data_IF_921802302581
#
_entry.id   IF_921802302581
#
_cell.length_a   1.000
_cell.length_b   1.000
_cell.length_c   1.000
_cell.angle_alpha   90.00
_cell.angle_beta   90.00
_cell.angle_gamma   90.00
#
_symmetry.space_group_name_H-M   'P 1'
#
loop_
_entity.id
_entity.type
_entity.pdbx_description
1 polymer ?
#
# COMPACT_ATOMS: atom_id res chain seq x y z
N UNK A 1 -26.07 -11.81 -7.90
CA UNK A 1 -24.81 -11.99 -8.26
C UNK A 1 -23.13 -11.14 -7.56
N UNK A 2 -22.52 -12.03 -6.99
CA UNK A 2 -21.94 -11.79 -6.26
C UNK A 2 -20.46 -11.30 -6.46
N UNK A 3 -20.02 -10.48 -6.94
CA UNK A 3 -18.58 -10.27 -7.58
C UNK A 3 -17.63 -9.98 -6.61
N UNK A 4 -17.01 -11.22 -6.33
CA UNK A 4 -15.59 -11.27 -6.09
C UNK A 4 -14.90 -9.50 -5.75
N UNK A 5 -15.11 -9.05 -4.99
CA UNK A 5 -14.86 -7.89 -4.16
C UNK A 5 -12.99 -8.21 -3.70
N UNK A 6 -12.59 -9.06 -4.06
CA UNK A 6 -11.17 -9.12 -3.46
C UNK A 6 -10.26 -7.86 -3.25
N UNK A 7 -9.35 -7.44 -3.10
CA UNK A 7 -8.73 -6.59 -3.11
C UNK A 7 -9.31 -4.78 -2.85
N UNK A 8 -10.64 -4.64 -3.05
CA UNK A 8 -11.12 -3.29 -3.55
C UNK A 8 -11.68 -2.68 -1.83
N UNK A 9 -11.86 -3.75 -0.57
CA UNK A 9 -12.35 -3.06 0.70
C UNK A 9 -10.77 -1.87 1.20
N UNK A 10 -9.42 -2.99 1.18
CA UNK A 10 -8.52 -1.53 1.83
C UNK A 10 -8.07 -0.77 0.95
N UNK A 11 -8.46 -0.68 -0.36
CA UNK A 11 -8.39 0.14 -1.37
C UNK A 11 -9.18 1.27 -1.42
N UNK A 12 -10.77 1.13 -0.77
CA UNK A 12 -11.58 1.86 -0.53
C UNK A 12 -11.48 2.72 0.69
N UNK A 13 -11.23 2.06 1.95
CA UNK A 13 -10.43 2.66 2.96
C UNK A 13 -9.11 3.65 2.85
N UNK A 14 -8.32 3.08 2.23
CA UNK A 14 -7.12 3.67 2.19
C UNK A 14 -7.16 5.27 0.99
N UNK A 15 -8.36 5.19 0.40
CA UNK A 15 -8.82 6.34 -0.86
C UNK A 15 -8.95 7.33 -0.06
N UNK A 16 -10.59 6.75 0.94
CA UNK A 16 -11.15 7.61 1.82
C UNK A 16 -10.40 8.72 2.62
N UNK A 17 -9.17 8.02 3.19
CA UNK A 17 -8.15 7.90 4.23
C UNK A 17 -7.34 9.40 3.93
N UNK A 18 -7.16 8.96 2.21
CA UNK A 18 -6.27 9.83 1.63
C UNK A 18 -6.98 11.43 1.01
N UNK A 19 -7.86 11.00 0.29
CA UNK A 19 -8.66 12.21 0.54
C UNK A 19 -8.99 13.21 1.66
N UNK A 20 -9.19 12.89 2.61
CA UNK A 20 -9.43 13.02 3.90
C UNK A 20 -8.30 13.98 4.70
N UNK A 21 -7.41 13.35 4.01
CA UNK A 21 -5.57 13.99 4.63
C UNK A 21 -5.53 15.41 3.55
N UNK A 22 -5.72 15.29 2.12
CA UNK A 22 -5.89 16.12 1.19
C UNK A 22 -7.20 17.16 1.37
N UNK A 23 -7.94 17.20 1.88
CA UNK A 23 -8.92 18.27 2.01
C UNK A 23 -8.63 19.07 3.41
N UNK A 24 -8.06 17.94 3.96
CA UNK A 24 -7.59 19.54 5.57
C UNK A 24 -6.20 19.65 5.19
N UNK A 25 -5.65 19.81 3.70
CA UNK A 25 -4.10 20.04 3.71
C UNK A 25 -3.22 19.61 4.84
N UNK A 26 -3.45 18.30 5.08
CA UNK A 26 -2.37 17.75 6.04
C UNK A 26 -1.01 17.23 5.07
N UNK A 27 -1.19 16.38 3.76
CA UNK A 27 -0.77 15.73 2.81
C UNK A 27 -1.41 15.24 2.26
N UNK A 28 -0.15 14.95 0.51
CA UNK A 28 -0.70 15.06 -0.61
C UNK A 28 -0.33 12.92 -0.96
N UNK A 29 -1.26 13.17 -1.83
CA UNK A 29 -1.39 11.45 -1.76
C UNK A 29 -2.12 10.95 -3.39
N UNK A 30 -1.29 10.16 -4.17
CA UNK A 30 -2.09 9.86 -5.20
C UNK A 30 -2.15 8.54 -5.16
N UNK A 31 -3.00 7.97 -5.74
CA UNK A 31 -3.47 6.48 -6.29
C UNK A 31 -2.98 6.37 -7.98
N UNK A 32 -2.16 5.67 -7.96
CA UNK A 32 -1.55 5.07 -9.02
C UNK A 32 -2.28 4.19 -10.08
N UNK A 33 -3.16 5.04 -11.34
CA UNK A 33 -3.86 4.10 -12.11
C UNK A 33 -3.25 2.90 -12.76
N UNK A 34 -3.71 2.11 -13.15
CA UNK A 34 -3.46 0.95 -13.77
C UNK A 34 -2.81 1.19 -15.66
N UNK A 35 -1.57 1.04 -15.80
CA UNK A 35 -0.64 1.17 -16.68
C UNK A 35 -1.11 0.40 -17.72
N UNK A 36 -1.88 1.39 -19.08
CA UNK A 36 -2.21 0.49 -20.18
C UNK A 36 -1.52 1.25 -21.21
N UNK A 37 -1.49 0.76 -22.18
CA UNK A 37 -0.72 1.26 -23.47
C UNK A 37 -1.99 0.79 -24.31
N UNK A 38 -2.76 2.30 -25.03
CA UNK A 38 -3.95 2.07 -25.93
C UNK A 38 -3.08 1.10 -27.27
N UNK A 39 -4.22 0.49 -27.89
CA UNK A 39 -3.94 -0.44 -28.96
C UNK A 39 -4.55 0.38 -29.91
N UNK A 40 -6.20 0.27 -29.51
CA UNK A 40 -6.81 1.25 -30.83
C UNK A 40 -8.30 1.92 -30.27
N UNK A 41 -9.19 2.58 -31.02
CA UNK A 41 -9.84 3.66 -30.61
C UNK A 41 -10.76 3.15 -32.11
N UNK A 42 -11.93 2.74 -31.77
CA UNK A 42 -12.80 2.19 -32.72
C UNK A 42 -14.82 2.59 -32.38
N UNK A 43 -15.38 3.56 -32.84
CA UNK A 43 -16.66 3.97 -32.29
C UNK A 43 -16.50 3.87 -30.61
N UNK A 44 -15.57 5.18 -30.16
CA UNK A 44 -15.35 5.42 -28.57
C UNK A 44 -15.08 3.90 -27.69
N UNK A 45 -14.56 3.22 -28.32
CA UNK A 45 -14.57 1.91 -27.71
C UNK A 45 -12.91 2.05 -27.78
N UNK A 46 -12.28 2.10 -26.36
CA UNK A 46 -11.41 1.78 -25.86
C UNK A 46 -10.81 0.03 -25.69
N UNK A 47 -9.72 -0.05 -26.90
CA UNK A 47 -8.84 -1.42 -26.48
C UNK A 47 -7.62 -1.50 -26.36
N UNK A 48 -6.98 -1.49 -25.19
CA UNK A 48 -6.01 -1.11 -24.26
C UNK A 48 -5.20 -2.63 -24.04
N UNK A 49 -3.74 -3.14 -23.76
CA UNK A 49 -3.11 -3.53 -23.13
C UNK A 49 -2.83 -3.27 -21.93
N UNK A 50 -2.99 -4.17 -20.81
CA UNK A 50 -2.49 -3.94 -19.84
C UNK A 50 -0.39 -4.11 -19.51
N UNK A 51 0.09 -3.01 -19.15
CA UNK A 51 1.42 -2.94 -18.91
C UNK A 51 1.47 -2.81 -17.25
N UNK A 52 3.16 -2.73 -17.26
CA UNK A 52 3.91 -2.95 -16.18
C UNK A 52 3.51 -1.66 -15.23
N UNK A 53 2.68 -1.95 -14.26
CA UNK A 53 3.35 -0.29 -13.23
C UNK A 53 5.07 -0.34 -12.87
N UNK A 54 5.45 0.91 -13.09
CA UNK A 54 6.69 0.94 -12.75
C UNK A 54 6.69 1.46 -11.00
N UNK A 55 5.48 2.41 -10.42
CA UNK A 55 5.16 2.56 -8.91
C UNK A 55 4.62 1.50 -8.15
N UNK A 56 4.35 1.80 -6.91
CA UNK A 56 3.69 1.21 -6.12
C UNK A 56 2.20 2.07 -6.75
N UNK A 57 1.18 0.77 -5.55
CA UNK A 57 0.16 1.54 -5.86
C UNK A 57 -0.48 2.94 -4.94
N UNK A 58 0.43 3.64 -4.31
CA UNK A 58 -0.01 4.88 -3.57
C UNK A 58 1.39 5.47 -3.60
N UNK A 59 1.42 7.04 -4.18
CA UNK A 59 2.72 7.95 -3.78
C UNK A 59 2.15 9.38 -3.16
N UNK A 60 3.07 9.60 -2.66
CA UNK A 60 2.59 11.31 -1.89
C UNK A 60 4.07 12.10 -1.07
N UNK A 61 3.72 13.12 -0.92
CA UNK A 61 4.31 13.94 -0.34
C UNK A 61 3.89 14.34 1.37
N UNK A 62 4.91 14.41 2.02
CA UNK A 62 4.30 14.86 3.48
C UNK A 62 5.46 14.87 4.27
N UNK A 63 5.37 16.15 5.05
CA UNK A 63 6.42 17.04 5.41
C UNK A 63 7.93 16.92 5.09
N UNK A 64 7.56 17.38 3.49
CA UNK A 64 8.80 17.22 2.92
C UNK A 64 9.26 15.82 2.41
N UNK A 65 9.04 15.25 2.87
CA UNK A 65 9.36 13.36 2.73
C UNK A 65 8.45 12.83 1.53
N UNK A 66 9.25 12.17 0.42
CA UNK A 66 9.13 11.56 -0.56
C UNK A 66 8.35 10.32 0.01
N UNK A 67 6.85 10.08 -0.17
CA UNK A 67 6.15 8.45 0.28
C UNK A 67 5.78 7.36 -1.01
N UNK A 68 6.22 6.57 -0.65
CA UNK A 68 5.75 5.42 -1.56
C UNK A 68 5.20 4.18 -1.03
N UNK A 69 3.90 3.03 -1.41
CA UNK A 69 3.55 2.32 -0.42
C UNK A 69 2.36 1.52 -1.55
N UNK A 70 2.25 0.03 -0.74
CA UNK A 70 2.21 -0.93 -1.68
C UNK A 70 0.41 -1.40 -0.51
N UNK A 71 -0.72 -1.54 -0.88
CA UNK A 71 -1.58 -1.73 -0.08
C UNK A 71 -1.83 -3.24 -0.28
N UNK A 72 -2.21 -4.56 0.37
CA UNK A 72 -2.51 -5.78 0.22
C UNK A 72 -3.19 -6.13 1.39
N UNK A 73 -4.23 -7.08 1.19
CA UNK A 73 -5.03 -7.75 2.25
C UNK A 73 -4.57 -9.54 1.89
N UNK A 74 -5.40 -9.83 3.18
CA UNK A 74 -4.91 -11.65 2.99
C UNK A 74 -6.48 -11.55 4.42
N UNK A 75 -6.94 -12.98 3.43
CA UNK A 75 -8.32 -13.64 4.25
C UNK A 75 -6.98 -14.87 5.04
N UNK A 76 -5.86 -14.82 5.04
CA UNK A 76 -5.11 -15.92 5.68
C UNK A 76 -4.88 -15.27 7.34
N UNK A 77 -4.11 -16.44 8.10
CA UNK A 77 -3.45 -16.46 9.11
C UNK A 77 -2.18 -15.54 9.29
N UNK A 78 -1.77 -15.36 7.66
CA UNK A 78 -0.27 -14.90 7.29
C UNK A 78 -0.57 -13.99 6.16
N UNK A 79 0.58 -13.07 6.12
CA UNK A 79 0.19 -12.54 4.73
C UNK A 79 1.53 -13.21 3.62
N UNK A 80 1.53 -13.63 2.15
CA UNK A 80 2.38 -13.81 1.60
C UNK A 80 3.65 -12.68 1.29
N UNK A 81 4.67 -12.99 1.21
CA UNK A 81 5.39 -11.88 0.38
C UNK A 81 5.34 -12.01 -0.55
N UNK A 82 4.55 -13.31 -1.48
CA UNK A 82 4.81 -13.13 -2.71
C UNK A 82 3.91 -12.97 -3.57
N UNK A 83 2.90 -11.66 -2.75
CA UNK A 83 1.49 -10.79 -2.77
C UNK A 83 2.16 -10.01 -3.53
N UNK A 84 3.26 -9.52 -3.51
CA UNK A 84 4.51 -8.42 -3.53
C UNK A 84 4.88 -8.32 -5.17
N UNK A 85 4.79 -7.89 -5.78
CA UNK A 85 5.36 -8.40 -7.39
C UNK A 85 6.93 -7.41 -7.33
N UNK A 86 7.68 -8.54 -8.12
CA UNK A 86 9.13 -7.74 -7.85
C UNK A 86 9.18 -6.40 -8.45
N UNK A 87 8.24 -5.65 -9.41
CA UNK A 87 8.47 -4.24 -10.03
C UNK A 87 8.09 -3.13 -7.94
N UNK A 88 7.28 -4.10 -7.21
CA UNK A 88 7.10 -3.29 -6.40
C UNK A 88 7.97 -3.26 -5.41
N UNK A 89 8.38 -4.42 -5.49
CA UNK A 89 9.44 -4.51 -4.06
C UNK A 89 10.91 -3.95 -4.89
N UNK A 90 11.29 -4.00 -5.80
CA UNK A 90 12.45 -2.93 -6.26
C UNK A 90 11.88 -1.38 -6.26
N UNK A 91 10.97 -1.04 -6.48
CA UNK A 91 10.46 0.12 -6.52
C UNK A 91 10.36 0.84 -4.48
N UNK A 92 10.09 -0.12 -3.79
CA UNK A 92 9.75 -0.13 -2.62
C UNK A 92 11.36 0.26 -1.61
N UNK A 93 12.83 -0.60 -2.38
CA UNK A 93 14.15 -0.42 -2.37
C UNK A 93 14.60 0.42 -2.94
N UNK A 94 14.32 1.20 -4.00
CA UNK A 94 14.60 2.56 -4.46
C UNK A 94 14.50 3.87 -3.56
N UNK A 95 13.17 3.43 -3.43
CA UNK A 95 12.27 4.99 -2.54
C UNK A 95 13.23 4.83 -1.07
N UNK A 96 13.61 3.95 -0.46
CA UNK A 96 14.45 3.53 1.04
C UNK A 96 16.00 3.46 0.75
N UNK A 97 16.48 3.54 -0.32
CA UNK A 97 18.00 3.78 -0.46
C UNK A 97 18.21 5.55 -1.04
N UNK A 98 16.89 5.90 -1.36
CA UNK A 98 16.98 7.20 -1.61
C UNK A 98 16.32 8.49 -0.51
N UNK A 99 16.34 8.01 0.97
CA UNK A 99 16.03 8.72 2.18
C UNK A 99 14.18 8.88 1.83
N UNK A 100 13.74 8.34 1.03
CA UNK A 100 12.05 8.39 0.92
C UNK A 100 11.62 7.05 1.47
N UNK A 101 10.22 7.62 2.34
CA UNK A 101 9.62 6.46 3.33
C UNK A 101 8.97 5.37 2.03
N UNK A 102 9.24 4.36 2.43
CA UNK A 102 8.60 3.35 1.56
C UNK A 102 8.09 2.56 2.51
N UNK A 103 7.01 1.47 2.40
CA UNK A 103 6.62 0.50 3.12
C UNK A 103 5.08 -0.28 2.56
N UNK A 104 4.84 -1.25 3.15
CA UNK A 104 3.60 -2.29 2.68
C UNK A 104 1.93 -1.39 4.06
N UNK A 105 0.92 -1.97 3.73
CA UNK A 105 -0.30 -1.75 4.44
C UNK A 105 -0.57 -3.35 4.20
N UNK A 106 -0.63 -3.84 5.35
CA UNK A 106 -1.47 -5.04 5.29
C UNK A 106 -2.82 -5.12 5.62
N UNK A 107 -3.98 -5.63 5.73
CA UNK A 107 -5.34 -5.65 6.00
C UNK A 107 -5.54 -7.32 6.33
N UNK A 108 -5.58 -7.96 7.12
CA UNK A 108 -5.62 -9.18 8.07
C UNK A 108 -7.69 -9.13 8.47
N UNK A 109 -8.20 -9.71 6.95
CA UNK A 109 -9.42 -10.00 7.39
C UNK A 109 -9.97 -10.55 8.52
N UNK A 110 -9.57 -11.92 8.57
CA UNK A 110 -9.99 -12.75 10.09
C UNK A 110 -10.02 -11.81 10.90
N UNK A 111 -9.01 -10.97 11.07
CA UNK A 111 -8.95 -10.34 13.16
C UNK A 111 -9.45 -9.04 12.68
N UNK A 112 -9.65 -8.59 11.66
CA UNK A 112 -10.06 -7.14 11.32
C UNK A 112 -9.21 -6.25 11.71
N UNK A 113 -7.97 -6.31 11.33
CA UNK A 113 -6.39 -5.46 11.72
C UNK A 113 -5.47 -5.20 10.56
N UNK A 114 -4.92 -4.11 11.36
CA UNK A 114 -4.34 -3.41 9.64
C UNK A 114 -2.81 -2.86 10.48
N UNK A 115 -1.96 -3.20 9.38
CA UNK A 115 -0.71 -3.22 9.55
C UNK A 115 0.20 -2.59 8.45
N UNK A 116 1.24 -1.63 9.22
CA UNK A 116 2.01 -1.16 8.63
C UNK A 116 3.70 -1.57 8.66
N UNK A 117 4.53 -2.12 7.42
CA UNK A 117 5.92 -2.69 7.76
C UNK A 117 6.56 -1.57 6.86
N UNK A 118 7.55 -1.46 6.94
CA UNK A 118 8.56 -0.85 6.72
C UNK A 118 9.36 -1.54 5.33
N UNK A 119 10.05 -1.02 4.57
CA UNK A 119 10.83 -1.71 3.79
C UNK A 119 11.77 -2.78 4.65
N UNK A 120 12.63 -1.47 5.22
CA UNK A 120 13.76 -2.27 5.74
C UNK A 120 13.04 -2.91 6.64
N UNK A 121 11.88 -3.71 7.17
CA UNK A 121 11.90 -4.78 8.38
C UNK A 121 11.33 -5.62 7.23
N UNK A 122 10.72 -5.60 6.13
CA UNK A 122 10.40 -6.40 5.01
C UNK A 122 11.88 -7.65 4.63
N UNK A 123 13.01 -6.52 4.68
CA UNK A 123 13.99 -6.93 4.17
C UNK A 123 14.66 -8.52 5.38
N UNK A 124 14.38 -8.15 6.63
CA UNK A 124 14.63 -8.85 7.12
C UNK A 124 14.04 -10.38 7.39
N UNK A 125 13.17 -10.97 6.34
CA UNK A 125 12.54 -11.86 6.29
C UNK A 125 12.93 -13.22 4.93
N UNK A 126 13.39 -14.17 5.89
CA UNK A 126 13.63 -15.51 4.68
C UNK A 126 12.85 -15.89 4.81
N UNK A 127 11.53 -16.41 4.75
CA UNK A 127 10.53 -16.87 4.77
C UNK A 127 9.42 -16.16 4.15
N UNK A 128 8.72 -16.64 3.26
CA UNK A 128 7.87 -15.61 1.89
C UNK A 128 6.86 -15.39 3.26
N UNK A 129 5.78 -16.39 4.01
CA UNK A 129 4.88 -16.23 4.83
C UNK A 129 5.43 -15.79 6.21
N UNK A 130 4.75 -14.66 6.82
CA UNK A 130 4.56 -13.47 7.79
C UNK A 130 3.54 -13.91 8.46
N UNK A 131 3.31 -14.54 9.67
CA UNK A 131 2.35 -14.95 10.29
C UNK A 131 1.86 -14.04 11.21
N UNK A 132 0.03 -13.28 11.22
CA UNK A 132 0.04 -12.92 12.15
C UNK A 132 0.37 -12.68 13.81
N UNK A 133 0.53 -13.40 14.08
CA UNK A 133 1.36 -13.40 15.75
C UNK A 133 2.54 -12.60 15.39
N UNK A 134 3.46 -12.56 13.75
CA UNK A 134 4.42 -11.88 13.80
C UNK A 134 3.79 -10.22 13.90
N UNK A 135 3.39 -9.74 13.13
CA UNK A 135 2.41 -8.79 12.78
C UNK A 135 2.01 -8.13 14.04
N UNK A 136 1.08 -8.81 14.99
CA UNK A 136 0.81 -8.31 16.41
C UNK A 136 1.91 -8.14 17.27
N UNK A 137 2.82 -8.51 16.93
CA UNK A 137 4.38 -8.60 17.96
C UNK A 137 5.39 -7.26 17.60
N UNK A 138 5.17 -7.31 16.05
CA UNK A 138 6.48 -6.62 15.73
C UNK A 138 6.21 -5.34 14.54
N UNK A 139 4.76 -5.57 14.03
CA UNK A 139 3.76 -4.85 12.94
C UNK A 139 3.67 -3.53 13.50
N UNK A 140 3.65 -2.38 13.16
CA UNK A 140 2.90 -1.37 13.53
C UNK A 140 1.63 -1.39 12.74
N UNK A 141 1.06 -1.60 14.18
CA UNK A 141 -0.64 -1.40 14.31
C UNK A 141 -1.21 -0.26 14.00
N UNK A 142 -2.10 0.17 12.93
CA UNK A 142 -2.60 1.04 11.67
C UNK A 142 -3.90 1.36 12.68
N UNK A 143 -4.56 1.91 13.47
CA UNK A 143 -5.53 2.21 13.82
C UNK A 143 -6.76 2.23 12.94
N UNK A 144 -8.20 1.98 12.92
CA UNK A 144 -8.89 2.35 12.01
C UNK A 144 -10.32 3.08 13.03
N UNK A 145 -10.83 3.59 12.89
CA UNK A 145 -11.65 4.84 13.55
C UNK A 145 -13.12 4.47 12.90
N UNK A 146 -13.45 3.12 12.20
CA UNK A 146 -14.45 2.95 11.18
C UNK A 146 -14.71 3.56 10.30
N UNK A 147 -14.22 4.83 9.79
CA UNK A 147 -14.18 5.09 8.13
C UNK A 147 -12.65 5.39 7.69
N UNK A 148 -11.47 5.62 8.74
CA UNK A 148 -10.21 6.17 8.12
C UNK A 148 -9.25 5.54 9.12
N UNK A 149 -8.03 5.13 8.47
CA UNK A 149 -6.77 4.85 8.81
C UNK A 149 -5.80 5.71 9.26
N UNK A 150 -5.25 5.91 10.73
CA UNK A 150 -4.03 6.34 11.34
C UNK A 150 -2.81 6.48 10.48
N UNK A 151 -2.98 6.49 8.89
CA UNK A 151 -1.41 6.42 8.61
C UNK A 151 -0.67 7.52 8.72
N UNK A 152 -1.16 8.35 9.44
CA UNK A 152 0.22 9.42 9.22
C UNK A 152 0.86 9.15 10.75
N UNK A 153 0.19 8.29 11.65
CA UNK A 153 1.17 8.20 12.98
C UNK A 153 2.61 7.57 12.40
N UNK A 154 2.14 5.97 11.40
CA UNK A 154 2.68 4.83 11.03
C UNK A 154 3.72 6.15 10.49
N UNK A 155 3.42 6.93 9.42
CA UNK A 155 4.16 7.68 8.27
C UNK A 155 5.07 8.26 9.27
N UNK A 156 4.89 9.07 10.34
CA UNK A 156 5.39 10.15 11.03
C UNK A 156 6.79 9.07 11.78
N UNK A 157 6.23 7.88 12.62
CA UNK A 157 6.72 7.02 13.05
C UNK A 157 8.45 6.52 11.80
N UNK A 158 7.90 6.08 10.38
CA UNK A 158 9.08 5.65 9.93
C UNK A 158 9.92 7.56 9.58
N UNK A 159 9.60 8.50 9.64
CA UNK A 159 10.43 9.35 9.25
C UNK A 159 10.96 9.79 10.39
N UNK A 160 10.58 9.59 11.62
CA UNK A 160 11.87 9.40 12.56
C UNK A 160 12.75 8.41 12.48
N UNK A 161 12.39 7.45 11.86
CA UNK A 161 13.50 6.15 11.89
C UNK A 161 14.71 6.34 10.43
N UNK A 162 14.67 7.60 9.33
CA UNK A 162 15.65 7.85 8.66
C UNK A 162 16.07 8.77 9.22
#
# INVERSE_FOLDING_TARGET
>A
MILKNKGLYLESVINYTLEKYSNDSLAYFYKIPLNSTLISVDNNILKSKLTKNVFCDYIGIYKGAYIEFEAKETELDYFNLSNIKKSQFEKLEIVSKNSGVSFIVVYFHKYDKYYGLSWSSLLNFNTKKISFDWFERNGFEIFFDGRSLGLIDFINHLINCI
#
